data_IF_812452656040
#
_entry.id   IF_812452656040
#
_cell.length_a   1.000
_cell.length_b   1.000
_cell.length_c   1.000
_cell.angle_alpha   90.00
_cell.angle_beta   90.00
_cell.angle_gamma   90.00
#
_symmetry.space_group_name_H-M   'P 1'
#
loop_
_entity.id
_entity.type
_entity.pdbx_description
1 polymer ?
#
# COMPACT_ATOMS: atom_id res chain seq x y z
N UNK A 1 -21.40 -4.61 52.19
CA UNK A 1 -20.73 -5.18 53.65
C UNK A 1 -19.86 -5.93 53.52
N UNK A 2 -18.49 -5.85 53.64
CA UNK A 2 -17.35 -6.79 52.85
C UNK A 2 -17.11 -7.80 53.40
N UNK A 3 -16.85 -8.71 52.86
CA UNK A 3 -15.44 -9.89 53.22
C UNK A 3 -14.84 -10.04 52.10
N UNK A 4 -13.12 -9.83 52.06
CA UNK A 4 -11.97 -10.32 52.89
C UNK A 4 -11.05 -11.55 52.02
N UNK A 5 -10.37 -11.00 51.57
CA UNK A 5 -9.20 -11.42 51.02
C UNK A 5 -8.92 -12.59 52.84
N UNK A 6 -7.90 -13.94 51.96
CA UNK A 6 -6.40 -13.73 52.59
C UNK A 6 -5.49 -14.38 51.42
N UNK A 7 -4.46 -13.84 50.88
CA UNK A 7 -3.12 -13.84 51.98
C UNK A 7 -2.82 -15.06 51.95
N UNK A 8 -1.77 -15.94 51.62
CA UNK A 8 -0.17 -15.60 50.97
C UNK A 8 0.70 -16.88 51.01
N UNK A 9 1.65 -16.81 49.95
CA UNK A 9 3.19 -17.57 50.81
C UNK A 9 3.19 -19.07 50.10
N UNK A 10 4.90 -19.06 50.04
CA UNK A 10 5.50 -20.04 49.51
C UNK A 10 5.75 -20.55 48.19
N UNK A 11 6.64 -20.39 47.43
CA UNK A 11 8.00 -20.67 47.68
C UNK A 11 8.50 -22.28 47.76
N UNK A 12 10.05 -22.21 46.37
CA UNK A 12 10.61 -23.54 46.55
C UNK A 12 9.91 -24.73 45.79
N UNK A 13 11.15 -25.66 45.10
CA UNK A 13 12.39 -25.60 44.44
C UNK A 13 12.58 -26.72 43.56
N UNK A 14 13.56 -27.18 42.84
CA UNK A 14 14.25 -28.44 42.60
C UNK A 14 13.77 -29.54 41.88
N UNK A 15 14.07 -29.82 40.69
CA UNK A 15 14.01 -31.08 40.50
C UNK A 15 14.70 -31.49 39.32
N UNK A 16 16.08 -31.70 39.54
CA UNK A 16 17.11 -32.40 38.35
C UNK A 16 16.70 -34.07 38.09
N UNK A 17 16.66 -34.68 37.64
CA UNK A 17 17.09 -36.07 37.16
C UNK A 17 17.09 -36.30 35.47
N UNK A 18 18.23 -36.95 35.13
CA UNK A 18 18.75 -37.78 34.84
C UNK A 18 18.51 -38.94 34.07
N UNK A 19 19.07 -39.25 32.93
CA UNK A 19 19.38 -40.61 32.12
C UNK A 19 19.74 -42.44 32.84
N UNK A 20 19.50 -42.58 31.75
CA UNK A 20 19.99 -44.13 32.21
C UNK A 20 20.92 -44.05 30.48
N UNK A 21 22.11 -44.81 31.07
CA UNK A 21 22.89 -45.08 30.16
C UNK A 21 22.69 -46.29 29.25
N UNK A 22 23.60 -47.57 28.38
CA UNK A 22 24.62 -48.20 28.23
C UNK A 22 24.00 -48.75 26.67
N UNK A 23 24.89 -48.72 25.80
CA UNK A 23 26.30 -49.80 26.02
C UNK A 23 27.04 -49.54 25.12
N UNK A 24 28.34 -49.98 25.72
CA UNK A 24 29.73 -50.12 24.85
C UNK A 24 29.88 -51.27 24.17
N UNK A 25 30.64 -51.21 23.47
CA UNK A 25 31.76 -52.15 22.47
C UNK A 25 32.56 -51.56 21.51
N UNK A 26 33.84 -52.50 22.18
CA UNK A 26 34.74 -51.80 21.24
C UNK A 26 35.10 -52.61 20.13
N UNK A 27 35.81 -52.13 18.79
CA UNK A 27 36.52 -53.11 17.95
C UNK A 27 37.21 -51.86 17.40
N UNK A 28 38.68 -51.76 17.53
CA UNK A 28 39.54 -51.38 16.61
C UNK A 28 39.94 -52.14 15.24
N UNK A 29 40.19 -51.17 14.34
CA UNK A 29 40.58 -51.72 13.57
C UNK A 29 41.23 -50.82 12.20
N UNK A 30 42.43 -50.38 12.77
CA UNK A 30 43.53 -49.64 11.57
C UNK A 30 43.19 -50.36 10.03
N UNK A 31 42.69 -49.51 9.23
CA UNK A 31 43.35 -49.84 7.64
C UNK A 31 43.15 -48.11 6.77
N UNK A 32 43.90 -48.13 5.76
CA UNK A 32 44.34 -46.79 5.26
C UNK A 32 43.50 -46.58 4.15
N UNK A 33 43.53 -45.12 4.21
CA UNK A 33 43.58 -44.41 2.78
C UNK A 33 42.43 -44.37 1.86
N UNK A 34 41.42 -43.60 1.51
CA UNK A 34 40.78 -43.13 0.22
C UNK A 34 40.80 -41.31 0.54
N UNK A 35 41.25 -40.39 -0.20
CA UNK A 35 40.98 -39.23 -0.20
C UNK A 35 40.08 -39.57 -1.33
N UNK A 36 38.56 -38.79 -1.13
CA UNK A 36 37.51 -38.47 -2.34
C UNK A 36 36.70 -37.06 -1.38
N UNK A 37 37.32 -36.00 -1.33
CA UNK A 37 36.42 -35.02 -2.36
C UNK A 37 35.64 -34.88 -1.95
N UNK A 38 35.75 -33.47 -0.93
CA UNK A 38 34.21 -32.43 -1.22
C UNK A 38 33.34 -32.57 -2.10
N UNK A 39 32.05 -32.87 -1.25
CA UNK A 39 31.03 -32.96 -1.83
C UNK A 39 30.14 -31.46 -1.05
N UNK A 40 31.21 -30.28 -1.18
CA UNK A 40 30.39 -29.38 -0.71
C UNK A 40 29.40 -28.59 -1.83
N UNK A 41 28.30 -29.45 -2.48
CA UNK A 41 28.11 -28.97 -3.21
C UNK A 41 26.86 -27.79 -2.26
N UNK A 42 27.07 -27.09 -3.11
CA UNK A 42 26.86 -25.29 -3.36
C UNK A 42 25.39 -25.57 -2.72
N UNK A 43 24.68 -25.58 -1.30
CA UNK A 43 23.29 -24.83 -1.49
C UNK A 43 23.84 -23.72 -1.20
N UNK A 44 23.67 -23.42 -3.20
CA UNK A 44 23.38 -21.94 -3.88
C UNK A 44 22.05 -21.57 -2.72
N UNK A 45 22.70 -20.64 -2.23
CA UNK A 45 21.71 -19.33 -1.56
C UNK A 45 20.74 -19.23 -2.65
N UNK A 46 19.47 -20.21 -2.47
CA UNK A 46 18.32 -19.39 -3.17
C UNK A 46 17.61 -18.24 -3.06
N UNK A 47 18.32 -17.68 -2.27
CA UNK A 47 18.06 -16.07 -1.73
C UNK A 47 17.60 -15.28 -3.30
N UNK A 48 16.07 -15.15 -3.24
CA UNK A 48 15.03 -14.15 -4.20
C UNK A 48 15.83 -13.15 -3.79
N UNK A 49 16.23 -12.47 -5.38
CA UNK A 49 16.93 -11.44 -4.83
C UNK A 49 16.38 -10.17 -4.32
N UNK A 50 17.01 -9.37 -3.75
CA UNK A 50 15.98 -7.82 -3.09
C UNK A 50 15.85 -6.82 -3.73
N UNK A 51 14.97 -6.26 -3.74
CA UNK A 51 15.54 -4.50 -4.23
C UNK A 51 16.13 -3.64 -3.08
N UNK A 52 16.97 -2.80 -4.12
CA UNK A 52 17.84 -2.54 -3.57
C UNK A 52 17.41 -1.40 -2.55
N UNK A 53 16.21 -0.65 -2.30
CA UNK A 53 15.23 0.28 -2.27
C UNK A 53 14.37 -0.50 -0.69
N UNK A 54 13.75 -1.13 -0.97
CA UNK A 54 12.72 -1.28 0.01
C UNK A 54 13.51 -2.30 0.14
N UNK A 55 14.01 -3.35 0.30
CA UNK A 55 14.44 -5.23 0.56
C UNK A 55 13.74 -5.95 0.40
N UNK A 56 12.49 -5.59 -0.58
CA UNK A 56 11.20 -6.96 -0.81
C UNK A 56 11.98 -7.91 -1.66
N UNK A 57 11.90 -8.71 -2.10
CA UNK A 57 11.68 -9.87 -2.79
C UNK A 57 11.69 -9.51 -4.33
N UNK A 58 12.32 -9.71 -5.40
CA UNK A 58 11.97 -9.16 -6.59
C UNK A 58 12.27 -10.66 -7.02
N UNK A 59 11.76 -10.28 -8.92
CA UNK A 59 12.35 -11.09 -9.84
C UNK A 59 13.07 -11.11 -10.38
N UNK A 60 14.03 -12.32 -10.88
CA UNK A 60 15.73 -12.07 -10.60
C UNK A 60 15.56 -12.02 -12.09
N UNK A 61 14.80 -11.95 -12.77
CA UNK A 61 15.22 -11.15 -14.46
C UNK A 61 14.52 -9.90 -14.81
N UNK A 62 13.91 -9.63 -13.74
CA UNK A 62 13.26 -8.29 -13.42
C UNK A 62 14.21 -7.35 -13.36
N UNK A 63 15.52 -7.93 -12.29
CA UNK A 63 16.21 -7.46 -11.77
C UNK A 63 17.08 -7.04 -12.30
N UNK A 64 17.41 -8.37 -13.26
CA UNK A 64 18.83 -8.52 -14.18
C UNK A 64 18.32 -7.75 -15.91
N UNK A 65 17.45 -7.82 -16.33
CA UNK A 65 17.02 -6.36 -17.03
C UNK A 65 17.01 -4.64 -17.15
N UNK A 66 17.29 -4.87 -15.88
CA UNK A 66 16.96 -3.36 -15.01
C UNK A 66 19.06 -3.27 -15.21
N UNK A 67 19.48 -3.80 -14.41
CA UNK A 67 20.95 -3.46 -14.20
C UNK A 67 21.51 -3.83 -15.50
N UNK A 68 21.39 -4.46 -16.58
CA UNK A 68 22.01 -4.41 -17.79
C UNK A 68 23.57 -5.06 -17.96
N UNK A 69 23.79 -5.88 -17.14
CA UNK A 69 25.59 -6.44 -16.42
C UNK A 69 25.85 -5.30 -15.83
N UNK A 70 25.51 -4.11 -15.33
CA UNK A 70 26.16 -3.25 -14.73
C UNK A 70 25.69 -3.92 -13.01
N UNK A 71 26.75 -4.18 -12.05
CA UNK A 71 26.74 -4.65 -11.01
C UNK A 71 25.60 -3.77 -9.63
N UNK A 72 25.64 -1.97 -10.38
CA UNK A 72 25.12 -1.32 -9.56
C UNK A 72 24.17 -0.60 -10.49
N UNK A 73 22.97 0.10 -10.09
CA UNK A 73 21.95 0.79 -11.11
C UNK A 73 22.39 2.23 -10.12
N UNK A 74 22.32 3.41 -10.91
CA UNK A 74 22.33 4.34 -9.92
C UNK A 74 20.81 4.82 -9.78
N UNK A 75 21.34 5.96 -8.93
CA UNK A 75 20.10 5.91 -8.07
C UNK A 75 18.96 6.28 -8.25
N UNK A 76 18.62 7.02 -9.83
CA UNK A 76 17.43 7.31 -10.35
C UNK A 76 16.54 5.92 -11.23
N UNK A 77 17.84 4.77 -11.44
CA UNK A 77 17.41 3.99 -11.95
C UNK A 77 16.97 2.93 -10.63
N UNK A 78 17.31 2.89 -9.96
CA UNK A 78 16.96 2.34 -8.59
C UNK A 78 15.58 2.70 -7.92
N UNK A 79 15.36 3.89 -7.98
CA UNK A 79 13.78 4.32 -7.95
C UNK A 79 12.63 3.96 -8.90
N UNK A 80 12.96 4.29 -10.63
CA UNK A 80 12.26 3.26 -11.42
C UNK A 80 11.86 2.46 -11.09
N UNK A 81 12.90 1.33 -10.53
CA UNK A 81 13.05 -0.32 -10.58
C UNK A 81 12.07 -0.95 -8.69
N UNK A 82 12.47 0.16 -8.33
CA UNK A 82 11.88 -0.23 -6.97
C UNK A 82 10.34 0.54 -6.63
N UNK A 83 9.97 1.50 -7.99
CA UNK A 83 8.55 1.52 -8.44
C UNK A 83 7.79 0.66 -9.10
N UNK A 84 8.69 0.24 -10.32
CA UNK A 84 7.78 -0.66 -11.06
C UNK A 84 7.58 -2.23 -10.09
N UNK A 85 8.69 -2.77 -9.48
CA UNK A 85 8.48 -3.84 -9.07
C UNK A 85 7.30 -3.69 -7.91
N UNK A 86 7.23 -2.95 -7.09
CA UNK A 86 6.16 -2.69 -5.99
C UNK A 86 4.51 -2.43 -6.95
N UNK A 87 4.85 -1.71 -8.55
CA UNK A 87 3.32 -1.97 -8.98
C UNK A 87 3.05 -3.40 -9.81
N UNK A 88 3.79 -4.16 -10.08
CA UNK A 88 3.96 -5.39 -10.17
C UNK A 88 3.44 -6.55 -9.18
N UNK A 89 4.14 -6.03 -8.06
CA UNK A 89 3.86 -6.76 -6.51
C UNK A 89 2.30 -7.05 -5.95
N UNK A 90 2.00 -4.90 -6.29
CA UNK A 90 0.63 -4.46 -6.08
C UNK A 90 -0.26 -5.42 -7.19
N UNK A 91 -0.21 -5.29 -8.17
CA UNK A 91 -1.23 -6.26 -9.40
C UNK A 91 -0.85 -7.76 -8.71
N UNK A 92 0.16 -8.46 -8.11
CA UNK A 92 -0.39 -9.91 -7.72
C UNK A 92 -0.96 -9.94 -6.72
N UNK A 93 -1.44 -8.87 -5.53
CA UNK A 93 -1.75 -9.16 -4.18
C UNK A 93 -2.92 -8.61 -4.74
N UNK A 94 -3.46 -8.07 -5.65
CA UNK A 94 -4.32 -7.54 -6.29
C UNK A 94 -5.25 -9.11 -6.57
N UNK A 95 -4.48 -9.92 -7.54
CA UNK A 95 -5.25 -10.88 -8.01
C UNK A 95 -5.38 -11.94 -6.84
N UNK A 96 -4.32 -12.19 -5.73
CA UNK A 96 -4.61 -13.36 -4.73
C UNK A 96 -5.37 -12.96 -3.84
N UNK A 97 -5.91 -11.53 -3.63
CA UNK A 97 -7.00 -10.95 -2.63
C UNK A 97 -8.38 -10.89 -3.26
N UNK A 98 -8.26 -11.24 -4.80
CA UNK A 98 -9.48 -11.35 -5.69
C UNK A 98 -10.33 -10.09 -5.22
N UNK A 99 -9.90 -9.14 -5.54
CA UNK A 99 -10.14 -7.65 -5.54
C UNK A 99 -11.13 -7.35 -6.80
N UNK A 100 -11.70 -6.53 -7.04
CA UNK A 100 -12.80 -6.36 -8.11
C UNK A 100 -12.18 -5.74 -9.19
N UNK A 101 -12.44 -5.67 -10.24
CA UNK A 101 -12.16 -4.46 -11.60
C UNK A 101 -13.02 -3.75 -11.55
N UNK A 102 -12.52 -2.15 -11.10
CA UNK A 102 -13.23 -1.49 -10.83
C UNK A 102 -13.57 -0.52 -12.56
N UNK A 103 -14.96 -0.93 -12.48
CA UNK A 103 -15.67 0.24 -13.78
C UNK A 103 -16.21 1.56 -13.45
N UNK A 104 -15.29 2.53 -13.83
CA UNK A 104 -15.06 3.99 -13.26
C UNK A 104 -16.45 4.57 -13.98
N UNK A 105 -16.31 4.18 -15.28
CA UNK A 105 -17.90 4.52 -15.50
C UNK A 105 -19.07 4.73 -15.33
N UNK A 106 -19.51 3.59 -14.41
CA UNK A 106 -20.11 2.98 -13.58
C UNK A 106 -20.67 3.25 -12.27
N UNK A 107 -19.41 3.89 -11.74
CA UNK A 107 -19.07 4.33 -9.86
C UNK A 107 -19.82 5.49 -10.06
N UNK A 108 -20.25 6.42 -10.25
CA UNK A 108 -21.15 7.45 -10.17
C UNK A 108 -22.77 6.96 -9.81
N UNK A 109 -23.31 6.16 -10.55
CA UNK A 109 -24.73 5.77 -10.71
C UNK A 109 -24.77 4.23 -9.07
N UNK A 110 -23.04 3.74 -8.98
CA UNK A 110 -23.23 2.66 -7.50
C UNK A 110 -23.37 3.85 -6.49
N UNK A 111 -22.80 5.16 -6.56
CA UNK A 111 -22.51 5.99 -5.13
C UNK A 111 -23.75 6.67 -5.16
N UNK A 112 -24.03 6.71 -6.30
CA UNK A 112 -26.03 7.35 -6.14
C UNK A 112 -27.04 6.45 -4.94
N UNK A 113 -26.53 5.06 -5.16
CA UNK A 113 -27.85 4.36 -4.90
C UNK A 113 -27.33 4.71 -2.94
N UNK A 114 -26.15 4.49 -2.85
CA UNK A 114 -26.05 5.12 -1.36
C UNK A 114 -26.51 6.13 -0.68
N UNK A 115 -26.67 7.61 -1.81
CA UNK A 115 -26.90 9.03 -0.95
C UNK A 115 -28.15 8.85 -0.03
N UNK A 116 -28.90 8.16 0.30
CA UNK A 116 -29.65 8.03 1.50
C UNK A 116 -29.13 7.76 2.52
N UNK A 117 -28.03 6.69 2.72
CA UNK A 117 -27.32 6.67 3.81
C UNK A 117 -26.68 7.90 4.01
N UNK A 118 -26.03 8.21 3.14
CA UNK A 118 -24.72 9.28 3.50
C UNK A 118 -25.60 10.67 4.42
N UNK A 119 -26.65 11.06 3.57
CA UNK A 119 -27.46 11.89 4.12
C UNK A 119 -28.18 11.76 5.85
N UNK A 120 -28.14 10.59 5.57
CA UNK A 120 -28.70 10.63 6.89
C UNK A 120 -27.43 10.48 8.54
N UNK A 121 -26.37 10.03 7.83
CA UNK A 121 -24.95 10.61 8.38
C UNK A 121 -25.06 12.29 8.32
N UNK A 122 -24.86 13.23 7.31
CA UNK A 122 -25.34 14.54 7.41
C UNK A 122 -26.24 14.58 8.44
N UNK A 123 -27.37 14.25 8.72
CA UNK A 123 -28.24 14.76 9.17
C UNK A 123 -28.04 14.83 10.92
N UNK A 124 -26.85 13.81 11.14
CA UNK A 124 -26.38 13.22 12.27
C UNK A 124 -26.56 11.74 12.85
N UNK A 125 -27.20 10.94 12.24
CA UNK A 125 -27.18 9.65 12.35
C UNK A 125 -25.55 9.45 12.75
N UNK A 126 -25.32 8.79 13.97
CA UNK A 126 -23.84 8.07 14.09
C UNK A 126 -23.87 7.32 12.92
N UNK A 127 -22.16 7.40 12.91
CA UNK A 127 -21.30 6.21 11.74
C UNK A 127 -19.81 6.18 12.54
N UNK A 128 -19.35 5.34 11.90
CA UNK A 128 -18.00 4.93 12.77
C UNK A 128 -17.18 6.05 12.48
N UNK A 129 -16.97 6.21 11.22
CA UNK A 129 -15.76 7.63 10.86
C UNK A 129 -16.23 8.64 11.32
N UNK A 130 -17.55 8.94 11.96
CA UNK A 130 -17.83 10.20 11.91
C UNK A 130 -17.88 10.11 13.50
N UNK A 131 -17.98 9.05 14.43
CA UNK A 131 -17.24 9.03 15.74
C UNK A 131 -16.03 9.12 15.58
N UNK A 132 -15.56 8.23 15.48
CA UNK A 132 -13.81 8.53 15.12
C UNK A 132 -12.86 10.01 14.79
N UNK A 133 -13.46 10.75 14.06
CA UNK A 133 -13.83 11.69 13.28
C UNK A 133 -14.20 13.06 14.33
N UNK A 134 -15.28 12.74 15.26
CA UNK A 134 -15.92 13.16 16.55
C UNK A 134 -14.24 12.93 17.87
N UNK A 135 -13.83 11.76 17.69
CA UNK A 135 -12.75 11.46 18.43
C UNK A 135 -11.78 12.40 18.37
N UNK A 136 -11.04 12.58 17.12
CA UNK A 136 -9.99 13.18 16.78
C UNK A 136 -10.12 14.81 17.11
N UNK A 137 -11.11 15.10 16.76
CA UNK A 137 -11.43 16.69 16.50
C UNK A 137 -11.38 17.22 17.82
N UNK A 138 -12.10 16.20 19.05
CA UNK A 138 -11.83 16.57 20.77
C UNK A 138 -10.70 16.25 21.13
N UNK A 139 -9.78 15.76 20.62
CA UNK A 139 -8.21 15.27 21.41
C UNK A 139 -7.10 16.19 20.58
N UNK A 140 -7.78 17.34 20.11
CA UNK A 140 -7.14 18.95 19.20
C UNK A 140 -5.92 18.14 18.49
N UNK A 141 -6.23 16.57 17.81
CA UNK A 141 -5.58 16.31 16.49
C UNK A 141 -6.24 17.28 15.23
N UNK A 142 -5.69 18.73 15.60
CA UNK A 142 -5.41 19.85 14.44
C UNK A 142 -4.45 19.35 13.24
N UNK A 143 -4.24 18.27 12.64
CA UNK A 143 -3.98 17.82 11.38
C UNK A 143 -4.47 18.35 10.32
N UNK A 144 -3.70 18.93 9.80
CA UNK A 144 -4.57 19.85 8.05
C UNK A 144 -4.98 18.49 7.47
N UNK A 145 -5.72 18.86 6.62
CA UNK A 145 -5.70 17.35 5.08
C UNK A 145 -3.79 17.48 4.42
N UNK A 146 -3.11 18.30 4.83
CA UNK A 146 -1.54 18.34 4.49
C UNK A 146 -0.94 17.83 5.23
N UNK A 147 -1.59 18.05 6.46
CA UNK A 147 -0.27 17.07 7.59
C UNK A 147 -0.79 15.90 7.92
N UNK A 148 -2.11 15.65 7.49
CA UNK A 148 -2.52 13.91 7.67
C UNK A 148 -1.76 13.12 6.53
N UNK A 149 -1.62 13.98 5.33
CA UNK A 149 -1.04 13.03 3.96
C UNK A 149 0.24 13.41 4.46
N UNK A 150 0.91 14.13 4.90
CA UNK A 150 2.50 13.84 5.40
C UNK A 150 2.83 12.95 6.35
N UNK A 151 1.48 12.40 7.50
CA UNK A 151 1.27 11.61 8.30
C UNK A 151 1.28 9.89 8.18
N UNK A 152 1.18 9.77 7.01
CA UNK A 152 1.10 8.61 6.48
C UNK A 152 -0.40 8.19 6.39
N UNK A 153 -1.35 9.04 7.27
CA UNK A 153 -2.68 8.89 7.79
C UNK A 153 -3.36 8.38 5.62
N UNK A 154 -3.25 7.75 5.05
CA UNK A 154 -3.68 8.06 3.76
C UNK A 154 -5.37 7.93 4.02
N UNK A 155 -5.77 9.19 3.26
CA UNK A 155 -7.51 9.22 3.24
C UNK A 155 -8.17 8.67 1.92
N UNK A 156 -6.89 7.81 1.62
CA UNK A 156 -7.51 6.88 0.11
C UNK A 156 -8.31 6.19 1.16
N UNK A 157 -9.65 5.72 -0.39
CA UNK A 157 -10.41 4.45 -0.22
C UNK A 157 -10.06 3.39 -0.35
N UNK A 158 -8.90 3.00 0.60
CA UNK A 158 -8.27 1.04 -0.20
C UNK A 158 -8.08 1.48 -1.12
N UNK A 159 -8.44 0.07 -1.84
CA UNK A 159 -8.17 -0.65 -3.08
C UNK A 159 -8.84 0.52 -4.31
N UNK A 160 -9.93 1.34 -3.84
CA UNK A 160 -9.95 2.37 -5.01
C UNK A 160 -8.79 3.76 -4.78
N UNK A 161 -8.02 3.97 -4.37
CA UNK A 161 -6.82 4.64 -4.11
C UNK A 161 -6.90 6.09 -4.67
N UNK A 162 -6.73 7.66 -5.17
CA UNK A 162 -6.60 8.50 -5.21
C UNK A 162 -7.55 8.71 -6.01
N UNK A 163 -7.97 8.09 -6.94
CA UNK A 163 -8.73 8.32 -7.97
C UNK A 163 -9.78 8.09 -7.44
N UNK A 164 -10.88 7.06 -6.33
CA UNK A 164 -11.50 6.85 -5.92
C UNK A 164 -12.10 7.92 -4.72
N UNK A 165 -10.80 8.49 -3.98
CA UNK A 165 -10.78 9.27 -3.41
C UNK A 165 -11.73 10.78 -3.97
N UNK A 166 -11.16 11.03 -4.98
CA UNK A 166 -11.46 12.08 -6.39
C UNK A 166 -13.00 11.71 -6.41
N UNK A 167 -13.39 10.94 -6.73
CA UNK A 167 -14.81 10.30 -7.92
C UNK A 167 -15.53 10.46 -6.66
N UNK A 168 -15.43 9.79 -5.53
CA UNK A 168 -16.33 9.78 -4.36
C UNK A 168 -16.37 11.15 -3.68
N UNK A 169 -15.69 11.65 -3.54
CA UNK A 169 -15.71 13.16 -3.22
C UNK A 169 -16.64 14.15 -4.13
N UNK A 170 -15.97 14.68 -5.29
CA UNK A 170 -16.80 15.02 -6.19
C UNK A 170 -18.04 14.75 -6.27
N UNK A 171 -18.42 13.36 -6.21
CA UNK A 171 -20.13 13.06 -6.59
C UNK A 171 -20.32 13.11 -4.86
N UNK A 172 -20.14 13.00 -4.27
CA UNK A 172 -20.53 13.83 -2.57
C UNK A 172 -21.05 15.33 -2.23
N UNK A 173 -20.10 15.72 -2.80
CA UNK A 173 -19.85 17.41 -2.85
C UNK A 173 -20.75 18.21 -4.29
N UNK A 174 -21.21 17.39 -5.24
CA UNK A 174 -21.62 17.79 -6.07
C UNK A 174 -23.14 17.42 -5.55
N UNK A 175 -24.03 16.08 -4.68
CA UNK A 175 -25.00 16.14 -4.51
C UNK A 175 -25.47 16.88 -3.48
N UNK A 176 -24.48 16.75 -2.45
CA UNK A 176 -24.47 17.16 -1.05
C UNK A 176 -24.19 18.83 -0.58
N UNK A 177 -23.65 19.90 -1.61
CA UNK A 177 -23.50 21.11 -1.78
C UNK A 177 -24.14 21.75 -0.52
N UNK A 178 -25.36 22.10 -0.96
CA UNK A 178 -26.57 22.79 -0.38
C UNK A 178 -26.37 22.68 1.31
N UNK A 179 -27.12 20.87 1.72
CA UNK A 179 -27.15 20.11 3.00
C UNK A 179 -25.32 20.47 3.70
N UNK A 180 -24.12 20.84 2.90
CA UNK A 180 -23.00 20.53 3.76
C UNK A 180 -22.77 22.06 4.03
N UNK A 181 -23.42 23.13 3.32
CA UNK A 181 -23.50 24.72 3.58
C UNK A 181 -24.07 24.77 4.95
N UNK A 182 -25.78 24.26 4.42
CA UNK A 182 -26.24 24.12 5.79
C UNK A 182 -25.70 23.94 7.58
N UNK A 183 -24.84 22.35 6.99
CA UNK A 183 -24.64 21.87 8.11
C UNK A 183 -23.08 22.75 8.46
N UNK A 184 -22.58 23.28 8.01
CA UNK A 184 -21.70 24.06 8.35
C UNK A 184 -21.65 25.06 9.04
N UNK A 185 -22.93 25.56 9.05
CA UNK A 185 -23.25 26.63 10.53
C UNK A 185 -23.52 26.05 11.51
N UNK A 186 -24.51 24.60 11.29
CA UNK A 186 -25.29 24.09 12.11
C UNK A 186 -24.45 22.96 13.39
N UNK A 187 -23.42 22.38 12.51
CA UNK A 187 -22.50 21.26 13.10
C UNK A 187 -21.23 21.55 13.48
N UNK A 188 -21.13 21.29 14.41
CA UNK A 188 -19.30 22.27 15.35
C UNK A 188 -18.58 20.90 14.84
N UNK A 189 -18.60 19.99 14.27
CA UNK A 189 -17.65 18.46 13.53
C UNK A 189 -16.90 19.96 12.19
N UNK A 190 -18.32 20.28 11.70
CA UNK A 190 -18.13 21.15 10.37
C UNK A 190 -17.80 22.38 10.44
N UNK A 191 -18.44 22.62 11.41
CA UNK A 191 -17.73 24.05 11.55
C UNK A 191 -16.12 24.24 11.81
N UNK A 192 -16.02 23.46 12.75
CA UNK A 192 -14.17 23.02 13.29
C UNK A 192 -13.26 23.16 11.76
N UNK A 193 -13.29 22.13 11.27
CA UNK A 193 -12.62 21.46 10.37
C UNK A 193 -13.10 21.67 8.77
N UNK A 194 -14.15 22.20 8.61
CA UNK A 194 -14.54 22.77 6.71
C UNK A 194 -15.24 21.08 5.85
N UNK A 195 -16.22 21.76 5.40
CA UNK A 195 -16.69 20.39 4.89
C UNK A 195 -16.33 19.21 3.66
N UNK A 196 -15.16 19.86 3.27
CA UNK A 196 -14.19 18.77 2.48
C UNK A 196 -13.54 17.75 3.57
N UNK A 197 -12.99 18.07 4.67
CA UNK A 197 -12.33 17.29 5.69
C UNK A 197 -13.45 16.44 5.96
N UNK A 198 -14.17 17.03 6.43
CA UNK A 198 -15.80 15.94 6.98
C UNK A 198 -15.64 14.99 5.39
N UNK A 199 -16.00 15.31 4.57
CA UNK A 199 -15.96 14.62 3.00
C UNK A 199 -14.98 13.41 2.96
N UNK A 200 -14.31 13.84 3.20
CA UNK A 200 -12.68 12.90 2.80
C UNK A 200 -12.74 11.92 4.09
N UNK A 201 -13.32 12.60 5.59
CA UNK A 201 -12.56 11.78 6.45
C UNK A 201 -13.88 11.13 7.15
N UNK A 202 -14.97 11.65 6.74
CA UNK A 202 -16.31 10.26 7.08
C UNK A 202 -17.16 9.84 5.79
N UNK A 203 -17.51 10.57 4.68
CA UNK A 203 -18.80 10.80 3.77
C UNK A 203 -17.74 9.66 2.97
N UNK A 204 -16.45 9.68 2.47
CA UNK A 204 -15.75 8.68 1.81
C UNK A 204 -15.62 7.36 1.87
N UNK A 205 -15.24 7.62 3.28
CA UNK A 205 -14.78 6.26 4.04
C UNK A 205 -16.18 5.58 4.54
N UNK A 206 -16.99 5.75 4.62
CA UNK A 206 -18.72 5.37 4.92
C UNK A 206 -19.04 4.75 3.62
N UNK A 207 -19.17 5.21 2.37
CA UNK A 207 -19.29 5.01 1.21
C UNK A 207 -18.61 4.21 0.21
N UNK A 208 -17.39 4.31 1.09
CA UNK A 208 -16.44 3.80 0.64
C UNK A 208 -16.86 1.84 0.95
N UNK A 209 -16.86 1.78 2.56
CA UNK A 209 -17.16 0.67 3.12
C UNK A 209 -18.47 0.03 2.56
N UNK A 210 -19.65 0.53 2.35
CA UNK A 210 -21.05 0.09 0.95
C UNK A 210 -20.23 -0.66 -0.10
N UNK A 211 -19.32 -0.05 -0.82
CA UNK A 211 -18.75 -0.32 -1.94
C UNK A 211 -17.90 -1.82 -2.09
N UNK A 212 -17.07 -1.58 -0.80
CA UNK A 212 -16.32 -2.54 -0.77
C UNK A 212 -17.34 -3.74 -0.06
N UNK A 213 -18.00 -3.79 0.70
CA UNK A 213 -19.32 -4.82 1.17
C UNK A 213 -19.92 -4.97 -0.54
N UNK A 214 -20.54 -4.55 -1.19
CA UNK A 214 -21.15 -5.13 -2.41
C UNK A 214 -20.16 -5.77 -3.29
N UNK A 215 -18.75 -5.33 -3.14
CA UNK A 215 -17.53 -5.88 -4.48
C UNK A 215 -17.29 -7.25 -3.62
N UNK A 216 -17.16 -7.13 -2.60
CA UNK A 216 -16.47 -8.37 -1.81
C UNK A 216 -17.29 -9.66 -1.05
N UNK A 217 -19.19 -8.74 -1.28
CA UNK A 217 -19.65 -9.97 -0.35
C UNK A 217 -19.58 -10.13 1.10
N UNK A 218 -18.85 -8.77 1.73
CA UNK A 218 -18.51 -9.17 2.92
C UNK A 218 -19.13 -8.15 3.96
N UNK A 219 -19.40 -8.42 5.45
CA UNK A 219 -19.94 -7.67 6.42
C UNK A 219 -18.98 -6.47 6.74
N UNK A 220 -20.27 -5.19 7.26
CA UNK A 220 -19.49 -4.26 7.66
C UNK A 220 -17.85 -3.63 8.07
N UNK A 221 -17.60 -5.01 8.94
CA UNK A 221 -16.19 -4.83 9.91
C UNK A 221 -15.51 -5.15 8.94
N UNK A 222 -15.27 -6.37 8.43
CA UNK A 222 -14.57 -7.37 7.39
C UNK A 222 -14.33 -6.48 6.24
N UNK A 223 -15.37 -5.08 5.59
CA UNK A 223 -15.19 -4.62 4.55
C UNK A 223 -14.24 -3.05 4.51
N UNK A 224 -14.62 -2.78 6.42
CA UNK A 224 -13.40 -1.82 6.86
C UNK A 224 -12.00 -2.23 7.00
N UNK A 225 -11.98 -3.96 7.37
CA UNK A 225 -10.17 -4.11 7.40
C UNK A 225 -9.85 -4.13 5.80
N UNK A 226 -10.48 -4.25 5.05
CA UNK A 226 -10.33 -4.81 3.64
C UNK A 226 -9.99 -3.58 3.32
N UNK A 227 -10.73 -2.10 3.78
CA UNK A 227 -10.39 -0.65 2.99
C UNK A 227 -8.97 -0.26 3.80
N UNK A 228 -8.68 -0.82 4.61
CA UNK A 228 -7.24 -0.20 5.11
C UNK A 228 -6.35 -1.12 4.96
N UNK A 229 -6.48 -2.28 4.53
CA UNK A 229 -4.97 -3.36 4.15
C UNK A 229 -4.72 -3.22 2.80
N UNK A 230 -5.52 -2.82 1.94
CA UNK A 230 -6.20 -2.37 0.42
C UNK A 230 -5.29 -1.00 -0.26
N UNK A 231 -4.99 -0.10 0.94
CA UNK A 231 -4.49 1.10 0.83
C UNK A 231 -3.44 1.94 -0.18
N UNK A 232 -2.44 0.49 0.47
CA UNK A 232 -1.27 0.72 -0.25
C UNK A 232 -1.52 -0.16 -1.96
N UNK A 233 -2.01 -0.97 -1.93
CA UNK A 233 -2.08 -1.68 -3.50
C UNK A 233 -3.09 -0.66 -3.82
N UNK A 234 -3.78 -0.26 -3.69
CA UNK A 234 -5.32 1.19 -4.49
C UNK A 234 -4.08 2.17 -4.95
N UNK A 235 -3.09 2.80 -4.49
CA UNK A 235 -2.27 3.49 -4.40
C UNK A 235 -1.37 3.63 -5.81
N UNK A 236 -0.67 1.92 -5.80
CA UNK A 236 0.40 1.68 -6.77
C UNK A 236 -0.99 1.34 -8.07
N UNK A 237 -1.79 0.91 -7.84
CA UNK A 237 -2.73 -0.24 -8.63
C UNK A 237 -3.34 1.68 -9.49
N UNK A 238 -3.80 2.29 -8.81
CA UNK A 238 -4.80 3.20 -9.41
C UNK A 238 -3.97 4.53 -9.56
N UNK A 239 -2.45 4.46 -9.28
CA UNK A 239 -1.50 5.70 -9.27
C UNK A 239 -2.10 6.68 -10.60
N UNK A 240 -2.63 7.75 -10.75
CA UNK A 240 -2.78 8.50 -11.89
C UNK A 240 -1.51 9.04 -12.57
N UNK A 241 -0.78 8.78 -13.30
CA UNK A 241 0.40 9.25 -14.33
C UNK A 241 0.30 10.83 -14.30
N UNK A 242 1.49 11.08 -13.28
CA UNK A 242 1.19 12.55 -13.26
C UNK A 242 2.21 12.86 -14.65
N UNK A 243 1.19 13.06 -15.62
CA UNK A 243 1.95 13.85 -17.09
C UNK A 243 2.21 15.66 -16.59
N UNK A 244 3.58 15.37 -16.52
CA UNK A 244 4.39 16.57 -16.08
C UNK A 244 5.49 15.86 -15.38
N UNK A 245 6.63 15.66 -16.80
CA UNK A 245 7.23 16.34 -17.04
C UNK A 245 8.68 15.59 -18.00
N UNK A 246 8.08 15.37 -19.74
CA UNK A 246 9.31 14.88 -20.27
C UNK A 246 9.32 16.07 -21.39
N UNK A 247 9.45 17.26 -21.39
CA UNK A 247 9.74 18.06 -22.45
C UNK A 247 11.50 17.71 -22.85
N UNK A 248 11.69 17.53 -24.26
CA UNK A 248 12.78 17.32 -24.45
C UNK A 248 13.95 16.75 -24.12
N UNK A 249 13.54 15.17 -25.32
CA UNK A 249 14.98 14.54 -26.49
C UNK A 249 14.30 14.13 -27.47
N UNK A 250 13.63 14.86 -28.38
CA UNK A 250 14.08 13.93 -29.98
C UNK A 250 15.73 14.60 -30.86
N UNK A 251 16.26 13.51 -30.75
CA UNK A 251 17.54 14.30 -31.61
C UNK A 251 16.63 14.34 -32.90
N UNK A 252 17.24 15.93 -33.53
CA UNK A 252 16.59 16.53 -34.40
C UNK A 252 17.79 15.53 -35.71
N UNK A 253 17.60 15.50 -36.68
CA UNK A 253 18.95 14.84 -37.62
C UNK A 253 20.06 15.67 -38.10
N UNK A 254 20.91 15.59 -37.76
CA UNK A 254 22.49 16.30 -37.85
C UNK A 254 22.87 16.29 -39.13
N UNK A 255 22.09 17.34 -40.46
CA UNK A 255 22.47 17.12 -41.93
C UNK A 255 23.49 18.33 -42.00
N UNK A 256 25.10 17.98 -41.61
CA UNK A 256 25.72 19.54 -41.95
C UNK A 256 27.20 18.46 -42.98
N UNK A 257 27.22 18.25 -44.20
CA UNK A 257 28.11 18.60 -45.10
C UNK A 257 28.40 19.67 -45.98
N UNK A 258 29.61 19.97 -45.97
CA UNK A 258 30.18 21.64 -46.91
C UNK A 258 29.67 20.91 -48.05
N UNK A 259 29.61 22.46 -49.18
CA UNK A 259 30.12 22.28 -50.39
C UNK A 259 32.36 21.93 -49.99
N UNK A 260 32.46 20.45 -51.81
CA UNK A 260 34.37 21.56 -52.23
C UNK A 260 33.12 21.54 -53.65
N UNK A 261 33.59 22.86 -54.08
CA UNK A 261 34.62 22.96 -55.54
C UNK A 261 35.47 22.23 -55.61
N UNK A 262 34.81 21.55 -56.98
CA UNK A 262 36.23 20.95 -57.88
C UNK A 262 35.95 21.30 -59.51
N UNK A 263 36.46 22.18 -60.12
CA UNK A 263 36.07 23.22 -61.42
C UNK A 263 36.88 22.27 -62.36
N UNK A 264 36.66 22.47 -63.57
CA UNK A 264 37.53 21.91 -65.01
C UNK A 264 36.38 21.34 -65.91
N UNK A 265 36.44 21.37 -67.12
CA UNK A 265 36.80 21.94 -68.34
C UNK A 265 36.01 21.57 -69.65
N UNK A 266 35.71 21.93 -70.60
CA UNK A 266 35.24 21.85 -72.15
C UNK A 266 34.34 20.79 -72.88
N UNK A 267 33.35 20.66 -73.34
CA UNK A 267 33.93 21.56 -74.72
C UNK A 267 32.59 22.42 -75.31
#
# INVERSE_FOLDING_TARGET
MPVSMPSSISAQAGGSAVLPELHMETGDHDSESALSELDSSTFEDFEDPVCPLCRIPVDRDLLKSFTRGKGRLDFHRRQEFCHLHKKDSAHKIWKDKHYPVIKWESMESRIGQHFGKLERILRGQRSFYGDAFSEKVKAGQNKTVKTMVKANQSLTPGYYGLKGLATMSDSIIRKFSSLLRERAVQDKLIAARGSTAFVQSVLVPELAVELVMEDMGVKQDEARTILQESISVGELVHEEEVQGVQEKLAPGPISRERSKDEVVVQD
#
